data_IF_143415751577
#
_entry.id   IF_143415751577
#
_cell.length_a   1.000
_cell.length_b   1.000
_cell.length_c   1.000
_cell.angle_alpha   90.00
_cell.angle_beta   90.00
_cell.angle_gamma   90.00
#
_symmetry.space_group_name_H-M   'P 1'
#
loop_
_entity.id
_entity.type
_entity.pdbx_description
1 polymer ?
#
# COMPACT_ATOMS: atom_id res chain seq x y z
N UNK A 1 1.73 21.58 9.22
CA UNK A 1 1.15 20.37 9.59
C UNK A 1 2.38 19.26 8.51
N UNK A 2 2.80 18.36 9.04
CA UNK A 2 3.23 16.97 8.75
C UNK A 2 2.83 15.95 8.79
N UNK A 3 2.12 15.08 7.73
CA UNK A 3 1.68 13.60 8.19
C UNK A 3 2.87 12.67 8.30
N UNK A 4 2.79 12.01 9.90
CA UNK A 4 3.94 11.19 10.33
C UNK A 4 3.41 9.81 10.16
N UNK A 5 2.15 9.26 10.53
CA UNK A 5 1.43 8.14 10.72
C UNK A 5 0.31 8.04 10.26
N UNK A 6 0.10 7.06 9.36
CA UNK A 6 -1.18 6.60 8.86
C UNK A 6 -1.42 5.31 9.56
N UNK A 7 -2.45 5.11 10.01
CA UNK A 7 -2.84 3.94 10.90
C UNK A 7 -4.50 3.64 9.52
N UNK A 8 -4.51 3.15 9.02
CA UNK A 8 -5.71 2.41 8.57
C UNK A 8 -6.30 0.40 8.20
N UNK A 9 -5.71 0.70 9.61
CA UNK A 9 -5.73 -1.13 9.87
C UNK A 9 -7.07 -1.41 10.25
N UNK A 10 -7.69 -2.62 10.13
CA UNK A 10 -9.24 -3.32 10.48
C UNK A 10 -10.33 -2.31 9.56
N UNK A 11 -10.20 -1.85 8.60
CA UNK A 11 -11.40 -1.30 7.74
C UNK A 11 -11.71 -2.03 6.67
N UNK A 12 -12.66 -2.13 6.13
CA UNK A 12 -13.03 -2.01 4.77
C UNK A 12 -12.80 -1.00 3.22
N UNK A 13 -11.33 -0.77 3.28
CA UNK A 13 -11.31 -0.05 2.35
C UNK A 13 -10.69 -0.49 1.19
N UNK A 14 -11.57 -0.22 0.18
CA UNK A 14 -10.90 -0.76 -1.45
C UNK A 14 -10.09 0.42 -1.79
N UNK A 15 -9.71 -0.42 -3.76
CA UNK A 15 -8.95 0.65 -4.15
C UNK A 15 -7.53 0.69 -3.99
N UNK A 16 -6.80 1.45 -4.97
CA UNK A 16 -5.14 1.25 -4.98
C UNK A 16 -4.96 2.39 -4.22
N UNK A 17 -3.55 1.71 -3.48
CA UNK A 17 -2.88 2.83 -2.37
C UNK A 17 -2.64 3.69 -3.22
N UNK A 18 -3.12 4.99 -3.02
CA UNK A 18 -2.48 6.23 -3.51
C UNK A 18 -1.35 6.69 -3.64
N UNK A 19 -0.59 6.58 -5.07
CA UNK A 19 0.69 7.16 -5.05
C UNK A 19 1.41 8.18 -5.04
N UNK A 20 0.40 9.46 -4.66
CA UNK A 20 -0.10 10.47 -3.84
C UNK A 20 1.29 10.35 -2.64
N UNK A 21 0.59 9.17 -1.62
CA UNK A 21 1.27 9.40 -0.21
C UNK A 21 2.75 9.08 -0.44
N UNK A 22 3.90 8.39 -1.81
CA UNK A 22 4.59 8.70 -1.83
C UNK A 22 5.26 9.66 -1.82
N UNK A 23 4.83 10.85 -1.94
CA UNK A 23 5.75 12.08 -2.11
C UNK A 23 5.40 12.64 -0.50
N UNK A 24 5.28 12.37 0.10
CA UNK A 24 5.04 12.78 1.91
C UNK A 24 6.57 12.34 2.78
N UNK A 25 7.27 12.80 2.71
CA UNK A 25 8.83 12.59 3.21
C UNK A 25 8.48 12.67 4.86
N UNK A 26 7.86 13.08 5.20
CA UNK A 26 7.35 12.97 6.38
C UNK A 26 6.75 11.60 6.96
N UNK A 27 6.22 11.19 6.27
CA UNK A 27 5.76 9.37 7.05
C UNK A 27 6.63 8.54 6.85
N UNK A 28 6.60 8.19 8.31
CA UNK A 28 7.29 7.13 8.65
C UNK A 28 6.66 5.53 9.08
N UNK A 29 5.27 5.40 9.60
CA UNK A 29 4.56 4.42 9.45
C UNK A 29 3.47 4.67 9.04
N UNK A 30 2.99 3.69 8.06
CA UNK A 30 1.72 3.13 7.37
C UNK A 30 1.56 1.90 7.65
N UNK A 31 0.31 2.19 7.76
CA UNK A 31 -0.43 0.39 8.32
C UNK A 31 -1.92 0.51 8.03
N UNK A 32 -1.80 0.21 6.71
CA UNK A 32 -3.40 -0.74 6.00
C UNK A 32 -3.86 -1.77 5.82
N UNK A 33 -3.05 -3.03 6.85
CA UNK A 33 -3.37 -4.13 7.00
C UNK A 33 -5.13 -4.68 7.40
N UNK A 34 -5.34 -6.05 6.82
CA UNK A 34 -6.52 -5.95 7.03
C UNK A 34 -7.39 -5.22 6.43
N UNK A 35 -7.65 -4.77 5.16
CA UNK A 35 -8.42 -4.22 4.13
C UNK A 35 -8.40 -4.82 2.98
N UNK A 36 -9.23 -4.44 2.29
CA UNK A 36 -9.32 -4.92 0.39
C UNK A 36 -9.15 -4.07 -0.48
N UNK A 37 -7.91 -3.42 -0.04
CA UNK A 37 -7.09 -2.70 -1.16
C UNK A 37 -6.40 -3.65 -2.19
N UNK A 38 -6.26 -2.99 -3.15
CA UNK A 38 -5.94 -3.62 -5.05
C UNK A 38 -4.90 -3.10 -5.35
N UNK A 39 -4.08 -3.51 -6.38
CA UNK A 39 -2.94 -3.31 -7.40
C UNK A 39 -1.71 -3.18 -6.65
N UNK A 40 -0.93 -2.71 -6.92
CA UNK A 40 1.22 -2.60 -6.34
C UNK A 40 1.24 -1.80 -5.34
N UNK A 41 1.26 -2.37 -4.27
CA UNK A 41 2.36 -1.81 -3.17
C UNK A 41 3.57 -0.89 -3.58
N UNK A 42 3.58 0.50 -3.56
CA UNK A 42 4.52 1.54 -3.71
C UNK A 42 5.76 1.06 -3.62
N UNK A 43 7.03 1.78 -4.11
CA UNK A 43 8.32 0.93 -3.77
C UNK A 43 9.18 2.20 -3.35
N UNK A 44 8.47 3.51 -3.62
CA UNK A 44 8.76 4.82 -3.30
C UNK A 44 8.86 5.79 -2.49
N UNK A 45 9.69 6.52 -2.33
CA UNK A 45 9.53 7.61 -1.17
C UNK A 45 9.93 6.78 0.21
N UNK A 46 8.61 6.86 1.40
CA UNK A 46 8.22 6.44 2.74
C UNK A 46 8.34 4.70 2.65
N UNK A 47 7.67 4.91 1.57
CA UNK A 47 6.94 2.98 1.07
C UNK A 47 8.36 2.37 1.47
N UNK A 48 9.29 2.61 0.81
CA UNK A 48 10.44 1.97 0.91
C UNK A 48 11.19 1.10 2.02
N UNK A 49 10.21 1.75 2.82
CA UNK A 49 10.91 1.55 4.68
C UNK A 49 10.16 1.00 5.56
N UNK A 50 8.71 0.72 4.50
CA UNK A 50 7.97 0.49 5.26
C UNK A 50 7.57 -1.40 5.91
N UNK A 51 7.20 -2.05 6.87
CA UNK A 51 7.65 -3.56 6.33
C UNK A 51 6.08 -3.99 6.05
N UNK A 52 6.58 -5.22 5.39
CA UNK A 52 5.35 -5.81 4.49
C UNK A 52 4.07 -6.57 5.26
N UNK A 53 4.29 -6.45 6.78
CA UNK A 53 3.37 -7.28 7.90
C UNK A 53 2.38 -5.82 7.75
N UNK A 54 2.43 -4.53 7.51
CA UNK A 54 1.95 -3.50 7.54
C UNK A 54 0.85 -3.43 6.13
N UNK A 55 0.54 -4.13 5.42
CA UNK A 55 -0.03 -4.51 4.09
C UNK A 55 -0.39 -5.52 4.22
N UNK A 56 -0.22 -7.27 5.40
CA UNK A 56 -0.81 -8.01 4.99
C UNK A 56 -2.46 -8.17 5.18
N UNK A 57 -3.41 -9.19 4.63
CA UNK A 57 -4.30 -9.59 4.37
C UNK A 57 -5.18 -8.08 3.62
N UNK A 58 -4.74 -8.08 2.66
CA UNK A 58 -5.26 -7.19 1.27
C UNK A 58 -5.21 -8.74 -0.09
N UNK A 59 -6.09 -8.59 0.13
CA UNK A 59 -6.21 -10.50 -0.73
C UNK A 59 -5.63 -9.73 -2.54
N UNK A 60 -6.31 -8.60 -2.65
CA UNK A 60 -5.93 -8.22 -4.26
C UNK A 60 -4.39 -7.37 -3.90
N UNK A 61 -3.68 -6.89 -3.18
CA UNK A 61 -2.65 -6.24 -3.03
C UNK A 61 -1.55 -7.07 -3.51
N UNK A 62 -0.63 -6.39 -4.55
CA UNK A 62 0.14 -7.47 -5.14
C UNK A 62 2.07 -6.50 -4.79
N UNK A 63 2.71 -7.84 -4.11
CA UNK A 63 4.27 -7.17 -4.26
C UNK A 63 4.78 -6.32 -5.54
N UNK A 64 6.29 -5.42 -4.91
CA UNK A 64 6.67 -4.89 -6.43
C UNK A 64 7.00 -5.77 -7.34
N UNK A 65 8.09 -6.92 -6.97
CA UNK A 65 8.65 -7.88 -7.31
C UNK A 65 7.76 -8.80 -8.59
N UNK A 66 6.53 -9.17 -8.73
CA UNK A 66 5.75 -9.59 -9.14
C UNK A 66 5.31 -8.60 -11.21
N UNK A 67 5.67 -7.47 -10.95
CA UNK A 67 5.22 -6.35 -12.21
C UNK A 67 6.29 -7.79 -13.41
N UNK A 68 5.10 -7.93 -13.88
CA UNK A 68 6.14 -8.93 -15.72
C UNK A 68 6.14 -10.20 -15.10
N UNK A 69 5.94 -11.01 -13.82
CA UNK A 69 6.02 -12.54 -13.97
C UNK A 69 4.89 -13.00 -13.58
N UNK A 70 3.71 -12.26 -13.68
CA UNK A 70 2.10 -12.87 -13.50
C UNK A 70 1.15 -11.41 -14.35
N UNK A 71 0.19 -12.16 -15.14
CA UNK A 71 -0.89 -11.05 -15.48
C UNK A 71 -1.59 -10.72 -13.84
N UNK A 72 -1.90 -9.82 -12.87
CA UNK A 72 -2.46 -9.63 -11.98
C UNK A 72 -3.08 -8.66 -12.27
N UNK A 73 -4.39 -8.99 -11.42
CA UNK A 73 -5.51 -7.73 -12.23
C UNK A 73 -5.35 -6.11 -11.31
N UNK A 74 -4.61 -5.73 -12.11
CA UNK A 74 -4.00 -4.01 -12.10
C UNK A 74 -5.65 -3.46 -11.64
N UNK A 75 -6.60 -4.16 -12.10
CA UNK A 75 -7.64 -3.60 -12.03
C UNK A 75 -8.57 -3.60 -11.27
N UNK A 76 -8.65 -2.45 -10.04
CA UNK A 76 -9.08 -1.66 -8.84
C UNK A 76 -10.53 -1.69 -9.01
N UNK A 77 -11.35 -2.45 -9.98
CA UNK A 77 -12.38 -2.52 -9.98
C UNK A 77 -13.37 -3.50 -9.61
#
# INVERSE_FOLDING_TARGET
KSLVFLRLNDNQLTGPIPKELTKIPSLKVVDVSNNDLCGTIPTEGPFAHIPLQNFENNSRLEGPELIGLASYDTNCN
#
